data_IF_435364889560
#
_entry.id   IF_435364889560
#
_cell.length_a   1.000
_cell.length_b   1.000
_cell.length_c   1.000
_cell.angle_alpha   90.00
_cell.angle_beta   90.00
_cell.angle_gamma   90.00
#
_symmetry.space_group_name_H-M   'P 1'
#
loop_
_entity.id
_entity.type
_entity.pdbx_description
1 polymer ?
#
# COMPACT_ATOMS: atom_id res chain seq x y z
N UNK A 1 21.38 56.00 -9.87
CA UNK A 1 21.66 55.01 -10.43
C UNK A 1 22.39 53.62 -9.63
N UNK A 2 21.44 53.02 -8.53
CA UNK A 2 21.92 51.92 -7.37
C UNK A 2 21.38 50.67 -8.49
N UNK A 3 22.74 50.12 -9.01
CA UNK A 3 22.84 48.48 -9.67
C UNK A 3 22.47 48.03 -8.39
N UNK A 4 20.96 47.67 -8.10
CA UNK A 4 20.86 45.98 -7.48
C UNK A 4 21.38 44.81 -8.58
N UNK A 5 22.44 44.26 -7.86
CA UNK A 5 22.81 43.25 -8.00
C UNK A 5 21.51 41.86 -7.38
N UNK A 6 21.48 41.20 -9.04
CA UNK A 6 20.04 40.26 -8.94
C UNK A 6 20.84 39.01 -8.08
N UNK A 7 21.38 38.90 -7.01
CA UNK A 7 21.89 37.71 -6.28
C UNK A 7 20.72 36.44 -6.70
N UNK A 8 21.30 35.62 -7.73
CA UNK A 8 20.44 34.58 -8.09
C UNK A 8 20.79 33.44 -6.80
N UNK A 9 19.57 33.38 -6.44
CA UNK A 9 19.75 32.49 -4.96
C UNK A 9 20.27 31.37 -5.19
N UNK A 10 21.60 30.92 -4.41
CA UNK A 10 22.21 29.67 -4.72
C UNK A 10 21.27 28.49 -4.07
N UNK A 11 20.30 28.34 -3.43
CA UNK A 11 19.39 27.55 -2.93
C UNK A 11 17.80 27.78 -2.78
N UNK A 12 17.21 26.84 -4.14
CA UNK A 12 16.10 27.09 -4.21
C UNK A 12 14.95 26.20 -3.15
N UNK A 13 13.94 26.76 -2.79
CA UNK A 13 13.19 26.43 -2.00
C UNK A 13 12.92 24.51 -2.26
N UNK A 14 13.06 23.99 -1.52
CA UNK A 14 12.73 22.22 -2.21
C UNK A 14 11.17 22.31 -2.05
N UNK A 15 10.91 20.97 -2.50
CA UNK A 15 9.22 20.62 -2.15
C UNK A 15 8.96 20.18 -0.72
N UNK A 16 8.13 21.42 -0.18
CA UNK A 16 8.23 20.72 1.19
C UNK A 16 7.37 19.63 1.59
N UNK A 17 6.25 19.08 0.66
CA UNK A 17 5.54 17.92 0.92
C UNK A 17 6.08 16.72 -0.39
N UNK A 18 7.36 16.84 -0.80
CA UNK A 18 8.18 15.97 -1.40
C UNK A 18 8.07 14.82 -0.40
N UNK A 19 8.73 14.48 0.93
CA UNK A 19 8.63 13.82 1.95
C UNK A 19 7.47 12.28 2.03
N UNK A 20 6.48 13.35 1.99
CA UNK A 20 4.61 13.18 2.44
C UNK A 20 4.79 11.90 1.01
N UNK A 21 4.86 12.45 0.22
CA UNK A 21 4.67 12.06 -1.63
C UNK A 21 5.72 10.63 -1.39
N UNK A 22 6.54 11.05 -1.62
CA UNK A 22 7.63 10.07 -1.82
C UNK A 22 7.78 8.58 -0.49
N UNK A 23 7.99 9.18 0.39
CA UNK A 23 7.09 8.04 1.89
C UNK A 23 6.00 6.94 1.17
N UNK A 24 5.05 7.83 1.28
CA UNK A 24 3.75 6.97 0.75
C UNK A 24 3.58 6.11 -0.46
N UNK A 25 4.25 6.49 -1.84
CA UNK A 25 4.93 6.10 -2.76
C UNK A 25 5.34 4.50 -2.59
N UNK A 26 6.62 4.69 -1.51
CA UNK A 26 7.74 3.91 -1.58
C UNK A 26 6.60 2.85 -0.60
N UNK A 27 6.41 3.68 0.65
CA UNK A 27 4.93 2.47 1.28
C UNK A 27 3.96 1.39 0.19
N UNK A 28 3.44 2.24 -0.55
CA UNK A 28 3.10 1.08 -1.57
C UNK A 28 3.82 0.48 -2.56
N UNK A 29 4.35 0.57 -2.88
CA UNK A 29 5.42 0.12 -3.74
C UNK A 29 6.38 -1.02 -3.19
N UNK A 30 7.02 -0.81 -2.19
CA UNK A 30 8.01 -1.52 -1.40
C UNK A 30 7.18 -1.75 0.35
N UNK A 31 7.04 -1.36 0.54
CA UNK A 31 7.11 -1.26 2.37
C UNK A 31 5.61 -2.33 2.49
N UNK A 32 4.26 -1.76 1.94
CA UNK A 32 3.55 -2.73 1.69
C UNK A 32 3.60 -4.34 1.39
N UNK A 33 4.22 -4.68 0.71
CA UNK A 33 4.54 -5.97 0.08
C UNK A 33 5.58 -6.53 0.74
N UNK A 34 6.55 -6.02 1.50
CA UNK A 34 7.56 -6.25 2.70
C UNK A 34 7.05 -6.99 3.60
N UNK A 35 5.71 -6.20 4.26
CA UNK A 35 4.73 -6.66 5.33
C UNK A 35 3.91 -7.50 5.14
N UNK A 36 3.36 -7.68 3.92
CA UNK A 36 2.68 -8.68 3.19
C UNK A 36 3.25 -9.81 3.55
N UNK A 37 4.93 -9.71 2.97
CA UNK A 37 5.65 -11.31 3.14
C UNK A 37 5.81 -11.71 4.10
N UNK A 38 6.36 -10.98 5.35
CA UNK A 38 6.64 -10.69 6.39
C UNK A 38 6.12 -12.15 7.29
N UNK A 39 4.27 -12.21 7.02
CA UNK A 39 3.22 -12.49 7.87
C UNK A 39 2.94 -14.03 7.00
N UNK A 40 3.66 -13.97 5.84
CA UNK A 40 3.48 -15.54 5.37
C UNK A 40 5.03 -16.28 5.00
N UNK A 41 4.54 -17.68 5.45
CA UNK A 41 3.20 -18.58 5.47
C UNK A 41 2.81 -18.19 7.01
N UNK A 42 1.08 -18.13 7.28
CA UNK A 42 0.69 -18.35 8.70
C UNK A 42 0.30 -19.47 8.36
N UNK A 43 0.87 -20.45 9.21
CA UNK A 43 0.61 -21.84 9.57
C UNK A 43 -0.51 -21.93 10.44
N UNK A 44 -1.23 -22.85 10.81
CA UNK A 44 -2.52 -23.12 11.82
C UNK A 44 -1.84 -24.20 12.87
N UNK A 45 -2.04 -23.91 13.73
CA UNK A 45 -1.65 -24.68 14.91
C UNK A 45 -1.66 -26.18 14.75
N UNK A 46 -1.44 -26.71 13.94
CA UNK A 46 -1.72 -28.58 13.37
C UNK A 46 -0.73 -28.70 12.44
N UNK A 47 0.20 -27.30 12.27
CA UNK A 47 1.01 -27.32 10.54
C UNK A 47 0.20 -27.92 9.59
N UNK A 48 -0.58 -28.40 9.29
CA UNK A 48 -1.16 -28.65 8.20
C UNK A 48 -1.80 -27.62 7.58
N UNK A 49 -2.10 -26.93 7.83
CA UNK A 49 -2.92 -25.49 6.68
C UNK A 49 -1.92 -24.39 6.68
N UNK A 50 -1.88 -24.09 5.04
CA UNK A 50 -0.84 -23.21 5.22
C UNK A 50 -1.43 -21.41 4.37
N UNK A 51 -1.49 -20.54 4.78
CA UNK A 51 -2.13 -19.52 4.30
C UNK A 51 -0.81 -18.86 3.87
N UNK A 52 -0.71 -18.19 2.19
CA UNK A 52 0.28 -17.74 1.64
C UNK A 52 -0.18 -16.24 0.68
N UNK A 53 0.34 -14.86 1.84
CA UNK A 53 -0.13 -14.03 0.87
C UNK A 53 0.54 -13.54 -0.44
N UNK A 54 -0.13 -13.55 -1.92
CA UNK A 54 0.77 -13.21 -2.97
C UNK A 54 1.10 -11.63 -3.05
N UNK A 55 2.18 -11.25 -1.85
CA UNK A 55 1.77 -9.62 -1.90
C UNK A 55 2.26 -8.49 -2.69
N UNK A 56 3.17 -9.39 -3.83
CA UNK A 56 3.49 -8.39 -5.50
C UNK A 56 2.03 -8.46 -6.16
N UNK A 57 0.64 -8.83 -5.64
CA UNK A 57 -0.34 -8.97 -6.47
C UNK A 57 -1.50 -8.31 -6.15
N UNK A 58 -0.94 -7.63 -4.42
CA UNK A 58 -2.03 -6.65 -4.23
C UNK A 58 -2.22 -5.90 -5.41
N UNK A 59 -4.20 -5.51 -4.67
CA UNK A 59 -4.96 -4.64 -5.73
C UNK A 59 -5.69 -3.72 -4.84
N UNK A 60 -5.73 -2.58 -5.59
CA UNK A 60 -6.51 -1.31 -4.75
C UNK A 60 -7.71 -1.12 -5.92
N UNK A 61 -8.60 -0.46 -5.13
CA UNK A 61 -9.76 -0.30 -6.15
C UNK A 61 -10.11 1.24 -6.48
N UNK A 62 -10.42 1.47 -7.56
CA UNK A 62 -10.88 3.29 -7.07
C UNK A 62 -11.72 3.91 -5.36
N UNK A 63 -11.16 4.33 -5.04
CA UNK A 63 -11.64 5.22 -4.02
C UNK A 63 -13.64 5.35 -4.28
N UNK A 64 -14.07 4.89 -3.07
CA UNK A 64 -15.60 4.82 -2.93
C UNK A 64 -16.20 6.18 -3.54
N UNK A 65 -15.56 7.11 -2.62
CA UNK A 65 -15.77 8.28 -2.82
C UNK A 65 -14.87 9.76 -3.38
N UNK A 66 -14.66 10.33 -4.17
CA UNK A 66 -13.98 11.42 -4.01
C UNK A 66 -13.15 12.04 -2.72
N UNK A 67 -12.39 13.66 -2.99
CA UNK A 67 -12.14 13.86 -1.57
C UNK A 67 -13.12 15.09 -1.04
N UNK A 68 -14.23 15.94 -2.29
CA UNK A 68 -15.02 16.37 -1.70
C UNK A 68 -16.25 15.80 -1.44
N UNK A 69 -16.61 14.32 -1.81
CA UNK A 69 -17.60 14.22 -1.47
C UNK A 69 -17.48 13.55 0.07
N UNK A 70 -16.57 12.68 0.38
CA UNK A 70 -16.14 12.57 1.33
C UNK A 70 -16.52 13.24 2.28
N UNK A 71 -15.61 14.33 2.40
CA UNK A 71 -15.38 15.74 3.24
C UNK A 71 -17.35 16.08 3.52
N UNK A 72 -18.05 15.92 2.66
CA UNK A 72 -19.47 16.26 2.42
C UNK A 72 -19.84 15.22 3.60
N UNK A 73 -19.74 14.30 3.16
CA UNK A 73 -20.36 13.11 3.89
C UNK A 73 -19.75 12.69 5.55
N UNK A 74 -18.73 13.44 6.04
CA UNK A 74 -18.17 12.94 7.02
C UNK A 74 -17.70 11.93 6.85
N UNK A 75 -17.03 11.40 5.53
CA UNK A 75 -17.16 9.46 5.42
C UNK A 75 -14.77 10.10 5.51
N UNK A 76 -14.38 8.56 5.27
CA UNK A 76 -13.28 8.76 5.11
C UNK A 76 -12.87 8.46 3.84
N UNK A 77 -11.29 8.81 3.30
CA UNK A 77 -11.62 8.51 1.89
C UNK A 77 -10.28 7.48 1.71
N UNK A 78 -11.04 6.20 1.43
CA UNK A 78 -10.27 5.08 1.47
C UNK A 78 -10.39 4.48 0.16
N UNK A 79 -9.43 3.58 -0.12
CA UNK A 79 -9.35 2.63 -1.18
C UNK A 79 -9.95 1.08 -0.64
N UNK A 80 -10.37 0.70 -1.39
CA UNK A 80 -10.46 -0.85 -1.01
C UNK A 80 -9.54 -1.70 -1.72
N UNK A 81 -8.40 -3.06 -0.71
CA UNK A 81 -7.41 -3.88 -1.20
C UNK A 81 -7.64 -5.13 -1.16
N UNK A 82 -7.28 -5.62 -2.01
CA UNK A 82 -7.54 -7.00 -2.17
C UNK A 82 -6.35 -7.52 -2.51
N UNK A 83 -5.80 -8.50 -2.11
CA UNK A 83 -4.51 -9.80 -1.94
C UNK A 83 -5.44 -11.07 -2.22
N UNK A 84 -4.49 -11.61 -3.20
CA UNK A 84 -4.42 -12.75 -3.84
C UNK A 84 -4.14 -13.70 -2.74
N UNK A 85 -4.62 -14.45 -2.56
CA UNK A 85 -4.06 -15.88 -1.03
C UNK A 85 -4.31 -17.34 -1.52
N UNK A 86 -3.18 -17.90 -1.06
CA UNK A 86 -3.20 -19.36 -1.40
C UNK A 86 -3.20 -19.75 0.53
N UNK A 87 -4.56 -20.74 -0.17
CA UNK A 87 -4.25 -21.61 1.10
C UNK A 87 -3.62 -23.46 0.58
N UNK A 88 -3.37 -23.87 1.26
CA UNK A 88 -2.40 -24.98 0.74
C UNK A 88 -2.50 -25.83 1.81
N UNK A 89 -3.50 -27.12 1.66
CA UNK A 89 -3.08 -28.37 2.66
C UNK A 89 -2.80 -29.42 2.70
N UNK A 90 -1.51 -29.32 3.22
CA UNK A 90 -0.60 -30.35 2.94
C UNK A 90 -0.84 -31.88 3.57
N UNK A 91 -1.70 -32.35 3.83
CA UNK A 91 -2.33 -33.36 4.02
C UNK A 91 -3.05 -34.37 2.88
N UNK A 92 -4.21 -33.17 2.07
CA UNK A 92 -4.72 -33.89 0.70
C UNK A 92 -3.37 -33.12 -0.52
N UNK A 93 -2.59 -32.26 0.01
CA UNK A 93 -2.11 -31.44 -1.52
C UNK A 93 -3.09 -30.74 -1.93
N UNK A 94 -4.64 -30.26 -1.82
CA UNK A 94 -5.58 -29.20 -2.11
C UNK A 94 -4.82 -27.89 -2.01
N UNK A 95 -4.66 -27.29 -2.70
CA UNK A 95 -4.50 -25.60 -3.18
C UNK A 95 -5.80 -24.99 -3.52
N UNK A 96 -6.00 -23.65 -2.82
CA UNK A 96 -6.84 -22.95 -3.32
C UNK A 96 -6.53 -21.73 -3.39
N UNK A 97 -6.92 -20.76 -3.94
CA UNK A 97 -6.36 -19.52 -4.28
C UNK A 97 -7.95 -18.50 -4.74
N UNK A 98 -7.35 -17.20 -3.66
CA UNK A 98 -8.71 -16.42 -3.59
C UNK A 98 -8.05 -15.18 -3.63
N UNK A 99 -8.70 -14.39 -4.06
CA UNK A 99 -8.72 -13.06 -3.97
C UNK A 99 -9.47 -12.11 -2.30
N UNK A 100 -8.51 -11.63 -1.73
CA UNK A 100 -9.04 -11.68 0.01
C UNK A 100 -9.27 -10.11 0.06
N UNK A 101 -10.07 -9.49 0.39
CA UNK A 101 -10.60 -8.23 0.82
C UNK A 101 -9.77 -7.79 2.55
N UNK A 102 -8.94 -7.27 2.53
CA UNK A 102 -8.19 -7.10 3.57
C UNK A 102 -8.77 -5.96 4.31
N UNK A 103 -8.75 -4.49 3.97
CA UNK A 103 -9.28 -3.41 4.33
C UNK A 103 -10.06 -2.52 3.44
#
# INVERSE_FOLDING_TARGET
MTNETLMTPTFLLPDLIEIQRSSFRWFLAEGLIEELNSFSPITDYTGKLELHFLGHNYKLKEPKYDVEEAKRRDSTYAVQMYVPTRLINKETGEIKEQEVFIV
#
